data_IF_219398135281
#
_entry.id   IF_219398135281
#
_cell.length_a   1.000
_cell.length_b   1.000
_cell.length_c   1.000
_cell.angle_alpha   90.00
_cell.angle_beta   90.00
_cell.angle_gamma   90.00
#
_symmetry.space_group_name_H-M   'P 1'
#
loop_
_entity.id
_entity.type
_entity.pdbx_description
1 polymer ?
#
# COMPACT_ATOMS: atom_id res chain seq x y z
N UNK A 1 39.30 -42.05 24.67
CA UNK A 1 39.65 -40.31 23.92
C UNK A 1 38.52 -39.54 24.29
N UNK A 2 39.06 -38.68 25.20
CA UNK A 2 37.82 -37.42 26.06
C UNK A 2 38.57 -36.29 25.07
N UNK A 3 37.37 -35.83 25.10
CA UNK A 3 36.98 -34.33 24.63
C UNK A 3 36.33 -33.89 25.17
N UNK A 4 36.41 -32.73 25.74
CA UNK A 4 35.20 -31.65 26.17
C UNK A 4 35.42 -30.47 25.61
N UNK A 5 34.60 -30.21 24.35
CA UNK A 5 34.66 -28.38 24.36
C UNK A 5 33.68 -27.80 24.41
N UNK A 6 33.81 -26.30 24.58
CA UNK A 6 32.65 -25.73 24.17
C UNK A 6 32.47 -24.67 25.96
N UNK A 7 33.67 -23.84 25.94
CA UNK A 7 32.79 -22.62 26.78
C UNK A 7 32.86 -21.54 26.01
N UNK A 8 31.56 -20.82 26.52
CA UNK A 8 31.16 -19.72 26.16
C UNK A 8 31.49 -18.54 27.39
N UNK A 9 32.41 -17.47 27.40
CA UNK A 9 32.47 -16.60 28.22
C UNK A 9 31.23 -15.49 27.65
N UNK A 10 30.86 -15.41 28.37
CA UNK A 10 29.70 -13.62 28.32
C UNK A 10 30.29 -12.56 28.61
N UNK A 11 30.56 -11.22 28.24
CA UNK A 11 30.97 -10.36 28.58
C UNK A 11 31.69 -9.27 28.16
N UNK A 12 31.85 -8.95 26.98
CA UNK A 12 32.35 -7.69 26.62
C UNK A 12 31.61 -6.64 27.22
N UNK A 13 31.54 -5.97 28.08
CA UNK A 13 31.34 -4.66 28.26
C UNK A 13 32.18 -3.68 27.53
N UNK A 14 31.32 -2.90 26.30
CA UNK A 14 32.55 -1.45 25.62
C UNK A 14 31.71 -0.30 26.32
N UNK A 15 32.66 0.56 27.04
CA UNK A 15 31.99 1.75 27.53
C UNK A 15 32.00 2.83 26.81
N UNK A 16 31.06 3.92 26.87
CA UNK A 16 31.54 5.49 26.55
C UNK A 16 30.98 5.98 24.99
N UNK A 17 30.12 6.49 25.31
CA UNK A 17 29.71 7.91 24.53
C UNK A 17 31.05 8.39 23.55
N UNK A 18 30.67 9.08 22.89
CA UNK A 18 31.04 9.72 22.18
C UNK A 18 30.69 10.45 20.96
N UNK A 19 29.59 10.46 20.27
CA UNK A 19 28.95 11.04 19.49
C UNK A 19 29.02 12.76 19.46
N UNK A 20 30.90 13.00 19.07
CA UNK A 20 30.67 14.12 19.10
C UNK A 20 30.51 15.02 17.35
N UNK A 21 29.80 15.10 17.20
CA UNK A 21 29.16 15.99 15.77
C UNK A 21 28.09 16.95 16.47
N UNK A 22 28.78 18.07 17.02
CA UNK A 22 28.66 19.42 17.12
C UNK A 22 29.15 20.46 15.91
N UNK A 23 28.68 19.87 14.57
CA UNK A 23 29.81 21.08 13.65
C UNK A 23 28.46 21.76 13.51
N UNK A 24 28.50 22.81 14.10
CA UNK A 24 27.63 24.39 13.42
C UNK A 24 27.21 24.66 12.41
N UNK A 25 26.27 23.90 12.51
CA UNK A 25 25.71 24.40 11.15
C UNK A 25 25.49 26.40 10.68
N UNK A 26 26.13 26.21 9.87
CA UNK A 26 26.26 28.08 9.62
C UNK A 26 24.29 28.31 9.11
N UNK A 27 23.84 29.05 9.73
CA UNK A 27 22.86 29.80 9.22
C UNK A 27 22.90 30.50 7.72
N UNK A 28 22.34 29.56 6.97
CA UNK A 28 22.23 29.82 5.52
C UNK A 28 21.90 31.53 5.35
N UNK A 29 23.08 31.91 4.66
CA UNK A 29 23.19 33.49 3.95
C UNK A 29 22.18 34.23 3.51
N UNK A 30 21.34 32.72 2.46
CA UNK A 30 20.41 33.30 1.45
C UNK A 30 19.07 33.84 2.47
N UNK A 31 18.27 34.77 1.66
CA UNK A 31 16.70 34.99 2.61
C UNK A 31 15.79 34.08 2.16
N UNK A 32 15.39 32.87 2.89
CA UNK A 32 14.28 32.07 2.77
C UNK A 32 13.08 33.09 2.23
N UNK A 33 12.99 33.04 0.50
CA UNK A 33 11.97 33.63 -0.32
C UNK A 33 10.80 33.43 0.78
N UNK A 34 9.83 34.48 0.94
CA UNK A 34 8.72 34.04 1.92
C UNK A 34 7.74 33.32 1.50
N UNK A 35 7.17 32.27 1.60
CA UNK A 35 6.08 31.62 0.80
C UNK A 35 5.08 32.10 1.29
N UNK A 36 4.46 32.78 0.15
CA UNK A 36 3.19 33.15 0.27
C UNK A 36 2.37 32.40 0.00
N UNK A 37 2.01 32.42 1.54
CA UNK A 37 0.16 31.46 1.88
C UNK A 37 -1.02 32.68 0.81
N UNK A 38 -1.28 31.51 -0.27
CA UNK A 38 -2.17 31.69 -1.25
C UNK A 38 -3.44 31.11 -0.82
N UNK A 39 -4.73 31.92 0.05
CA UNK A 39 -5.92 31.02 0.77
C UNK A 39 -6.27 29.99 -0.45
N UNK A 40 -6.18 28.64 -0.10
CA UNK A 40 -7.09 27.76 -1.23
C UNK A 40 -8.53 28.68 -1.15
N UNK A 41 -8.72 29.25 -2.31
CA UNK A 41 -9.78 29.69 -2.44
C UNK A 41 -11.89 28.51 -2.32
N UNK A 42 -12.04 28.47 -1.92
CA UNK A 42 -13.38 27.82 -1.47
C UNK A 42 -12.91 26.96 -0.73
N UNK A 43 -13.33 26.41 0.73
CA UNK A 43 -13.88 25.84 1.76
C UNK A 43 -15.57 25.83 0.62
N UNK A 44 -16.01 24.25 0.48
CA UNK A 44 -17.61 24.23 0.23
C UNK A 44 -17.36 23.03 1.44
N UNK A 45 -17.92 22.97 1.95
CA UNK A 45 -18.48 22.12 3.34
C UNK A 45 -19.26 21.03 2.84
N UNK A 46 -19.02 19.63 3.18
CA UNK A 46 -19.95 18.31 3.12
C UNK A 46 -20.85 18.15 2.12
N UNK A 47 -20.74 17.44 1.21
CA UNK A 47 -21.89 16.22 1.06
C UNK A 47 -21.49 15.07 0.76
N UNK A 48 -21.27 14.00 1.40
CA UNK A 48 -21.43 12.31 0.99
C UNK A 48 -21.85 12.22 -0.47
N UNK A 49 -21.67 12.74 -1.67
CA UNK A 49 -22.42 12.40 -2.70
C UNK A 49 -22.18 10.99 -3.31
N UNK A 50 -22.93 9.92 -3.18
CA UNK A 50 -22.97 8.78 -3.75
C UNK A 50 -21.73 8.73 -5.30
N UNK A 51 -20.67 8.18 -5.35
CA UNK A 51 -20.55 8.10 -6.69
C UNK A 51 -21.57 8.13 -7.88
N UNK A 52 -22.00 8.91 -8.18
CA UNK A 52 -22.77 9.09 -9.22
C UNK A 52 -22.18 9.02 -10.73
N UNK A 53 -22.71 7.10 -11.12
CA UNK A 53 -22.15 6.36 -11.86
C UNK A 53 -22.70 7.22 -12.99
N UNK A 54 -21.81 7.79 -14.09
CA UNK A 54 -22.36 8.24 -15.15
C UNK A 54 -22.56 7.09 -16.08
N UNK A 55 -23.47 7.16 -16.91
CA UNK A 55 -23.76 5.80 -18.01
C UNK A 55 -22.65 6.26 -19.32
N UNK A 56 -21.45 5.97 -19.17
CA UNK A 56 -20.59 6.12 -20.39
C UNK A 56 -21.12 5.12 -20.99
N UNK A 57 -21.36 5.10 -22.03
CA UNK A 57 -21.92 4.16 -23.30
C UNK A 57 -21.16 3.23 -23.45
N UNK A 58 -21.82 1.76 -23.48
CA UNK A 58 -20.74 0.40 -23.54
C UNK A 58 -20.18 -0.29 -24.36
N UNK A 59 -18.72 0.42 -24.60
CA UNK A 59 -17.66 -0.12 -25.03
C UNK A 59 -17.39 -1.33 -24.42
N UNK A 60 -17.49 -2.65 -25.32
CA UNK A 60 -17.32 -4.04 -24.00
C UNK A 60 -15.98 -4.13 -23.40
N UNK A 61 -15.59 -3.05 -22.62
CA UNK A 61 -14.27 -3.44 -21.20
C UNK A 61 -14.95 -3.51 -20.06
N UNK A 62 -16.14 -4.49 -20.03
CA UNK A 62 -17.27 -4.31 -18.84
C UNK A 62 -16.26 -4.87 -17.78
N UNK A 63 -16.04 -4.10 -16.48
CA UNK A 63 -15.40 -4.94 -15.02
C UNK A 63 -16.22 -5.52 -14.30
N UNK A 64 -15.89 -6.76 -14.44
CA UNK A 64 -16.50 -7.47 -13.32
C UNK A 64 -16.50 -7.42 -11.88
N UNK A 65 -17.65 -7.05 -11.36
CA UNK A 65 -17.53 -7.15 -9.83
C UNK A 65 -16.92 -8.66 -9.37
N UNK A 66 -15.93 -8.58 -8.63
CA UNK A 66 -16.22 -9.72 -7.98
C UNK A 66 -15.63 -9.11 -6.44
N UNK A 67 -16.77 -10.34 -5.30
CA UNK A 67 -15.99 -10.60 -4.34
C UNK A 67 -15.05 -11.36 -3.77
N UNK A 68 -14.33 -11.35 -2.96
CA UNK A 68 -13.03 -12.46 -2.54
C UNK A 68 -13.91 -13.12 -1.61
N UNK A 69 -13.32 -14.72 -1.68
CA UNK A 69 -14.05 -15.06 -0.47
C UNK A 69 -13.11 -15.74 0.47
N UNK A 70 -11.37 -15.93 0.07
CA UNK A 70 -10.33 -16.20 1.01
C UNK A 70 -9.80 -14.82 0.87
N UNK A 71 -8.71 -14.69 1.97
CA UNK A 71 -7.60 -14.16 2.30
C UNK A 71 -6.49 -14.71 1.45
N UNK A 72 -5.83 -13.86 0.50
CA UNK A 72 -4.16 -14.60 -0.10
C UNK A 72 -3.00 -13.53 0.15
N UNK A 73 -2.21 -14.52 0.90
CA UNK A 73 -0.45 -14.03 1.56
C UNK A 73 -0.07 -13.29 0.28
N UNK A 74 -0.15 -13.71 -0.73
CA UNK A 74 0.52 -13.29 -1.95
C UNK A 74 -0.54 -12.46 -2.71
N UNK A 75 0.34 -11.32 -3.05
CA UNK A 75 -0.79 -10.51 -4.34
C UNK A 75 -0.40 -11.03 -5.37
N UNK A 76 -1.41 -11.31 -6.41
CA UNK A 76 -1.50 -11.97 -7.26
C UNK A 76 -0.80 -10.82 -8.65
N UNK A 77 -0.82 -11.44 -9.70
CA UNK A 77 -0.81 -10.58 -11.51
C UNK A 77 -2.07 -10.36 -11.66
N UNK A 78 -2.57 -8.99 -12.22
CA UNK A 78 -3.59 -9.12 -13.26
C UNK A 78 -3.59 -9.13 -14.39
N UNK A 79 -4.42 -8.89 -15.45
CA UNK A 79 -3.89 -8.98 -16.93
C UNK A 79 -3.06 -7.80 -17.47
N UNK A 80 -2.98 -6.54 -16.70
CA UNK A 80 -2.04 -5.67 -17.06
C UNK A 80 -0.79 -5.98 -16.67
N UNK A 81 -1.01 -6.49 -15.63
CA UNK A 81 0.77 -7.06 -14.93
C UNK A 81 0.88 -6.06 -13.41
N UNK A 82 -0.37 -5.38 -12.97
CA UNK A 82 -0.52 -4.75 -11.91
C UNK A 82 -0.55 -6.04 -10.55
N UNK A 83 0.17 -5.55 -9.51
CA UNK A 83 -0.02 -6.74 -8.30
C UNK A 83 -2.04 -6.07 -7.99
N UNK A 84 -2.21 -7.60 -7.40
CA UNK A 84 -3.59 -7.24 -6.52
C UNK A 84 -3.48 -8.09 -5.45
N UNK A 85 -4.02 -7.66 -4.49
CA UNK A 85 -3.96 -8.05 -3.14
C UNK A 85 -5.68 -8.48 -2.83
N UNK A 86 -5.82 -9.51 -2.41
CA UNK A 86 -7.12 -10.15 -2.19
C UNK A 86 -7.44 -10.28 -0.88
N UNK A 87 -8.39 -9.89 -0.03
CA UNK A 87 -8.77 -9.95 1.52
C UNK A 87 -9.83 -10.51 1.02
N UNK A 88 -10.15 -11.11 2.06
CA UNK A 88 -11.72 -12.05 2.37
C UNK A 88 -13.02 -11.12 2.55
N UNK A 89 -14.04 -10.78 1.96
CA UNK A 89 -14.73 -9.62 1.85
C UNK A 89 -14.91 -8.84 1.00
N UNK A 90 -13.88 -8.26 0.63
CA UNK A 90 -13.27 -7.09 -0.39
C UNK A 90 -13.73 -7.48 -1.76
N UNK A 91 -14.66 -6.22 -2.31
CA UNK A 91 -14.74 -6.58 -3.80
C UNK A 91 -14.20 -5.52 -5.14
N UNK A 92 -13.56 -6.11 -5.87
CA UNK A 92 -12.45 -5.97 -6.68
C UNK A 92 -13.29 -5.67 -8.07
N UNK A 93 -12.87 -4.73 -9.22
CA UNK A 93 -13.98 -4.67 -10.08
C UNK A 93 -12.67 -4.84 -11.11
N UNK A 94 -12.24 -6.06 -11.72
CA UNK A 94 -12.01 -7.26 -12.75
C UNK A 94 -12.38 -7.18 -14.14
N UNK A 95 -10.66 -7.23 -15.19
CA UNK A 95 -11.38 -8.05 -16.25
C UNK A 95 -12.25 -9.15 -16.03
N UNK A 96 -13.05 -9.81 -17.49
CA UNK A 96 -13.57 -10.31 -17.39
C UNK A 96 -12.59 -11.71 -17.23
N UNK A 97 -11.37 -11.77 -17.97
CA UNK A 97 -9.98 -12.87 -17.69
C UNK A 97 -9.61 -13.26 -16.29
N UNK A 98 -9.11 -12.15 -15.66
CA UNK A 98 -9.36 -12.45 -14.27
C UNK A 98 -10.34 -12.99 -13.36
N UNK A 99 -11.55 -12.47 -12.87
CA UNK A 99 -12.66 -12.57 -12.61
C UNK A 99 -12.57 -13.92 -12.45
N UNK A 100 -12.95 -14.50 -14.37
CA UNK A 100 -13.03 -15.63 -14.45
C UNK A 100 -12.09 -16.81 -13.94
N UNK A 101 -10.65 -16.41 -13.79
CA UNK A 101 -9.97 -16.77 -12.98
C UNK A 101 -9.96 -17.19 -11.67
N UNK A 102 -10.52 -16.27 -10.73
CA UNK A 102 -10.63 -15.83 -9.86
C UNK A 102 -11.62 -17.13 -9.06
N UNK A 103 -13.27 -16.20 -9.67
CA UNK A 103 -13.87 -17.47 -10.07
C UNK A 103 -14.06 -19.22 -9.90
N UNK A 104 -13.36 -19.70 -10.90
CA UNK A 104 -12.78 -20.61 -11.22
C UNK A 104 -12.05 -21.61 -10.27
N UNK A 105 -11.27 -20.66 -9.83
CA UNK A 105 -9.94 -21.12 -8.45
C UNK A 105 -10.62 -21.51 -7.50
N UNK A 106 -12.53 -20.80 -7.70
CA UNK A 106 -13.33 -20.44 -6.19
C UNK A 106 -12.51 -19.74 -4.65
N UNK A 107 -11.42 -18.95 -5.46
CA UNK A 107 -11.12 -17.40 -4.53
C UNK A 107 -11.93 -16.33 -4.55
N UNK A 108 -12.87 -16.11 -5.88
CA UNK A 108 -13.62 -15.23 -5.24
C UNK A 108 -15.33 -15.70 -6.17
N UNK A 109 -16.40 -14.78 -5.70
CA UNK A 109 -17.85 -15.22 -6.45
C UNK A 109 -17.83 -13.92 -7.16
N UNK A 110 -18.60 -13.79 -8.33
CA UNK A 110 -19.40 -12.42 -9.03
C UNK A 110 -20.67 -12.39 -8.51
N UNK A 111 -20.22 -11.04 -7.70
CA UNK A 111 -21.21 -9.87 -6.98
C UNK A 111 -22.17 -9.29 -7.92
N UNK A 112 -23.17 -9.32 -7.54
CA UNK A 112 -24.56 -8.36 -8.19
C UNK A 112 -24.30 -6.86 -7.61
N UNK A 113 -25.48 -5.81 -8.92
CA UNK A 113 -24.70 -4.93 -8.23
C UNK A 113 -25.58 -3.96 -7.41
#
# INVERSE_FOLDING_TARGET
ASTPSAQPSPAQSTPAEKHGAAMELAPSKEPIERIQDEPPMAETASETDPVAESPSQPMADENVRVRVLETMPEPIMDASGDPLTLEAGDVHFLDESTATWLVEAGVAERAEL
#
